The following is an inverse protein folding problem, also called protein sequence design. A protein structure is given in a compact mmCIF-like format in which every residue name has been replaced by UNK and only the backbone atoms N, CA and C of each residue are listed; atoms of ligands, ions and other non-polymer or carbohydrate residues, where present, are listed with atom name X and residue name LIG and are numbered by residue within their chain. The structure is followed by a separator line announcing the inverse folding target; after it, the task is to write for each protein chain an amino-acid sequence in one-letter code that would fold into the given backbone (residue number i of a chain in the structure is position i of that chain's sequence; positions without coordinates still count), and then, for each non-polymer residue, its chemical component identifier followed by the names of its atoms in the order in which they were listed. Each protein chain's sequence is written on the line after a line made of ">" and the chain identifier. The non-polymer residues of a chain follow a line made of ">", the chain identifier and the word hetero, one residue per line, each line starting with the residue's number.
data_IF_101162559797
#
_entry.id   IF_101162559797
#
_cell.length_a   1.000
_cell.length_b   1.000
_cell.length_c   1.000
_cell.angle_alpha   90.00
_cell.angle_beta   90.00
_cell.angle_gamma   90.00
#
_symmetry.space_group_name_H-M   'P 1'
#
loop_
_entity.id
_entity.type
_entity.pdbx_description
1 polymer ?
#
# COMPACT_ATOMS: atom_id res chain seq x y z
N UNK A 1 15.24 26.53 51.07
CA UNK A 1 15.17 28.13 50.34
C UNK A 1 16.60 27.98 49.52
N UNK A 2 16.36 28.50 48.18
CA UNK A 2 16.96 28.39 47.07
C UNK A 2 18.07 27.03 47.26
N UNK A 3 18.78 26.98 45.81
CA UNK A 3 18.84 26.87 44.67
C UNK A 3 19.57 26.06 43.85
N UNK A 4 19.08 25.98 42.60
CA UNK A 4 20.32 25.15 41.08
C UNK A 4 21.65 25.94 41.26
N UNK A 5 22.10 25.48 40.57
CA UNK A 5 22.53 25.15 39.01
C UNK A 5 22.82 23.82 38.36
N UNK A 6 22.75 23.48 37.14
CA UNK A 6 22.83 22.96 35.64
C UNK A 6 24.07 22.84 35.62
N UNK A 7 24.76 21.38 35.33
CA UNK A 7 24.29 19.93 34.12
C UNK A 7 24.83 18.77 34.37
N UNK A 8 24.43 17.95 33.77
CA UNK A 8 24.43 17.78 31.95
C UNK A 8 23.68 16.37 31.87
N UNK A 9 23.87 16.11 30.58
CA UNK A 9 22.79 14.65 29.89
C UNK A 9 23.44 13.17 30.14
N UNK A 10 22.49 12.21 30.10
CA UNK A 10 22.76 11.36 29.05
C UNK A 10 21.03 11.66 28.80
N UNK A 11 20.90 11.39 26.93
CA UNK A 11 19.57 11.33 26.26
C UNK A 11 19.69 10.03 26.11
N UNK A 12 18.35 8.69 26.94
CA UNK A 12 18.00 7.96 26.38
C UNK A 12 16.97 8.47 25.56
N UNK A 13 17.48 8.45 24.12
CA UNK A 13 16.67 7.95 22.54
C UNK A 13 14.69 7.50 23.02
N UNK A 14 14.06 8.65 23.04
CA UNK A 14 12.58 7.99 22.98
C UNK A 14 12.65 6.48 21.90
N UNK A 15 11.32 6.00 22.50
CA UNK A 15 10.23 5.39 21.38
C UNK A 15 10.59 5.24 19.94
N UNK A 16 11.47 4.09 19.84
CA UNK A 16 11.28 2.93 18.71
C UNK A 16 9.68 2.50 18.52
N UNK A 17 8.81 3.13 18.64
CA UNK A 17 7.60 2.92 18.15
C UNK A 17 7.41 1.89 16.58
N UNK A 18 6.84 0.53 17.12
CA UNK A 18 7.05 -0.46 15.91
C UNK A 18 6.61 0.05 14.75
N UNK A 19 7.30 0.60 13.76
CA UNK A 19 7.13 0.83 12.36
C UNK A 19 7.12 -0.23 11.52
N UNK A 20 6.10 -0.74 11.19
CA UNK A 20 5.36 -1.52 10.32
C UNK A 20 6.79 -1.53 8.99
N UNK A 21 7.35 -2.70 8.96
CA UNK A 21 8.41 -2.59 8.07
C UNK A 21 7.68 -2.49 6.56
N UNK A 22 6.67 -2.13 6.69
CA UNK A 22 6.13 -2.07 5.02
C UNK A 22 5.88 -0.76 4.62
N UNK A 23 5.38 0.28 5.50
CA UNK A 23 4.58 1.36 5.36
C UNK A 23 5.95 2.63 5.42
N UNK A 24 5.44 3.41 5.13
CA UNK A 24 6.49 5.07 4.97
C UNK A 24 7.47 5.35 5.87
N UNK A 25 8.01 5.11 6.14
CA UNK A 25 9.73 5.20 6.52
C UNK A 25 9.80 3.91 7.72
N UNK A 26 9.49 2.85 7.44
CA UNK A 26 9.96 1.32 7.97
C UNK A 26 10.94 1.05 7.14
N UNK A 27 11.80 -0.42 7.24
CA UNK A 27 12.53 -0.60 6.31
C UNK A 27 12.32 -1.10 5.06
N UNK A 28 11.78 -1.33 4.26
CA UNK A 28 11.07 -1.78 2.97
C UNK A 28 10.58 -0.46 2.50
N UNK A 29 9.93 0.73 2.91
CA UNK A 29 9.26 1.55 2.18
C UNK A 29 10.26 2.94 2.09
N UNK A 30 11.19 2.75 0.42
CA UNK A 30 12.26 3.13 0.14
C UNK A 30 12.09 4.59 -0.13
N UNK A 31 10.84 5.03 -0.92
CA UNK A 31 10.38 6.07 -1.38
C UNK A 31 11.36 7.66 -1.01
N UNK A 32 11.10 8.08 0.40
CA UNK A 32 11.39 8.79 1.19
C UNK A 32 12.95 9.10 0.88
N UNK A 33 13.63 8.28 0.87
CA UNK A 33 15.28 8.11 0.65
C UNK A 33 15.52 7.78 -1.10
N UNK A 34 14.96 6.97 -1.94
CA UNK A 34 15.23 7.09 -2.88
C UNK A 34 14.24 7.31 -4.11
N UNK A 35 13.34 7.95 -3.86
CA UNK A 35 12.31 8.84 -4.43
C UNK A 35 11.63 7.77 -6.06
N UNK A 36 11.92 8.24 -7.15
CA UNK A 36 12.12 7.50 -8.43
C UNK A 36 12.82 6.17 -8.43
N UNK A 37 13.54 5.78 -7.69
CA UNK A 37 14.00 4.84 -8.18
C UNK A 37 14.08 3.37 -8.03
N UNK A 38 12.73 3.43 -6.52
CA UNK A 38 12.04 2.38 -5.95
C UNK A 38 10.67 2.36 -6.28
N UNK A 39 10.23 3.39 -7.61
CA UNK A 39 8.76 3.32 -8.63
C UNK A 39 8.32 1.83 -9.02
N UNK A 40 7.94 0.99 -8.64
CA UNK A 40 7.75 -0.06 -9.48
C UNK A 40 7.18 0.42 -10.33
N UNK A 41 6.22 0.83 -11.09
CA UNK A 41 5.55 1.66 -12.51
C UNK A 41 5.20 2.86 -12.31
N UNK A 42 4.56 3.37 -13.67
CA UNK A 42 4.62 4.73 -14.13
C UNK A 42 3.23 4.00 -14.80
N UNK A 43 1.96 5.11 -14.52
CA UNK A 43 0.71 4.64 -15.11
C UNK A 43 0.02 6.36 -15.67
N UNK A 44 -0.49 6.32 -16.40
CA UNK A 44 -0.99 7.72 -17.29
C UNK A 44 -2.79 7.87 -16.05
N UNK A 45 -3.06 8.58 -15.75
CA UNK A 45 -4.54 9.39 -14.81
C UNK A 45 -5.04 8.63 -15.81
N UNK A 46 -6.57 7.74 -15.07
CA UNK A 46 -7.46 7.31 -15.82
C UNK A 46 -7.19 6.20 -16.57
N UNK A 47 -6.18 5.45 -16.73
CA UNK A 47 -5.63 4.19 -17.28
C UNK A 47 -6.06 3.46 -16.45
N UNK A 48 -6.27 2.05 -17.20
CA UNK A 48 -6.00 0.90 -17.06
C UNK A 48 -4.97 0.24 -16.92
N UNK A 49 -4.61 -0.62 -15.58
CA UNK A 49 -3.00 -1.04 -15.28
C UNK A 49 -3.94 -2.47 -15.27
N UNK A 50 -2.27 -3.00 -15.84
CA UNK A 50 -2.30 -4.73 -16.01
C UNK A 50 -1.41 -4.94 -14.54
N UNK A 51 -2.20 -5.59 -13.36
CA UNK A 51 -1.97 -5.84 -12.35
C UNK A 51 -1.23 -7.53 -12.10
N UNK A 52 -0.06 -7.81 -11.94
CA UNK A 52 0.13 -9.30 -11.32
C UNK A 52 0.09 -9.68 -9.93
N UNK A 53 -0.48 -10.58 -9.14
CA UNK A 53 0.13 -11.44 -8.29
C UNK A 53 0.12 -13.00 -8.24
N UNK A 54 1.52 -13.46 -7.71
CA UNK A 54 2.17 -14.82 -7.76
C UNK A 54 1.41 -14.84 -6.56
N UNK A 55 0.71 -15.95 -6.55
CA UNK A 55 -0.37 -16.61 -5.54
C UNK A 55 0.20 -18.16 -5.18
N UNK A 56 0.95 -18.41 -3.73
CA UNK A 56 1.99 -19.33 -3.85
C UNK A 56 1.02 -20.41 -2.69
N UNK A 57 -0.25 -20.30 -2.26
CA UNK A 57 -0.86 -20.86 -1.42
C UNK A 57 -2.42 -20.00 -2.03
N UNK A 58 -3.57 -20.77 -2.42
CA UNK A 58 -4.63 -20.69 -2.18
C UNK A 58 -5.54 -20.94 -1.33
N UNK A 59 -6.14 -19.68 -0.82
CA UNK A 59 -7.25 -20.07 0.83
C UNK A 59 -8.24 -19.50 -0.17
N UNK A 60 -8.99 -19.49 -1.15
CA UNK A 60 -10.06 -19.03 -1.58
C UNK A 60 -10.31 -17.52 -1.34
N UNK A 61 -11.77 -17.07 -1.74
CA UNK A 61 -11.75 -15.44 -1.38
C UNK A 61 -11.84 -14.94 -2.76
N UNK A 62 -11.19 -13.40 -2.09
CA UNK A 62 -10.95 -12.38 -3.08
C UNK A 62 -9.62 -11.33 -3.15
N UNK A 63 -9.36 -10.98 -4.31
CA UNK A 63 -8.26 -9.76 -3.69
C UNK A 63 -9.29 -8.61 -4.25
N UNK A 64 -8.73 -7.33 -3.67
CA UNK A 64 -8.98 -5.81 -3.68
C UNK A 64 -8.03 -5.20 -4.25
N UNK A 65 -8.11 -3.95 -4.19
CA UNK A 65 -7.03 -3.13 -5.03
C UNK A 65 -7.48 -1.91 -4.09
N UNK A 66 -6.55 -1.22 -3.87
CA UNK A 66 -6.71 0.72 -3.33
C UNK A 66 -5.57 1.62 -3.17
N UNK A 67 -5.73 2.81 -3.79
CA UNK A 67 -4.97 3.70 -4.22
C UNK A 67 -4.69 4.76 -2.84
N UNK A 68 -3.58 4.86 -2.45
CA UNK A 68 -3.47 5.92 -1.35
C UNK A 68 -2.72 7.31 -2.86
N UNK A 69 -2.81 8.72 -2.39
CA UNK A 69 -2.28 9.65 -2.78
C UNK A 69 -1.51 9.98 -1.17
N UNK A 70 -0.23 10.34 -1.77
CA UNK A 70 0.92 10.87 -0.54
C UNK A 70 1.65 12.15 -1.16
N UNK A 71 1.37 13.30 -0.68
CA UNK A 71 1.16 14.36 -0.94
C UNK A 71 3.06 14.99 -1.12
N UNK A 72 3.82 14.03 -0.21
CA UNK A 72 5.01 14.65 0.42
C UNK A 72 6.02 13.85 0.81
N UNK A 73 7.16 13.60 0.84
CA UNK A 73 8.30 12.46 1.06
C UNK A 73 8.42 11.67 2.27
N UNK A 74 8.03 12.46 2.67
CA UNK A 74 7.40 11.76 4.33
C UNK A 74 6.02 11.47 4.98
N UNK A 75 5.05 11.85 3.87
CA UNK A 75 3.61 11.58 4.69
C UNK A 75 3.23 10.23 4.58
N UNK A 76 2.75 9.69 5.64
CA UNK A 76 1.86 7.89 5.87
C UNK A 76 0.47 7.55 5.15
N UNK A 77 0.84 6.24 5.37
CA UNK A 77 -0.26 5.84 4.64
C UNK A 77 -1.09 5.84 5.40
N UNK A 78 -2.94 5.88 5.40
CA UNK A 78 -3.67 5.56 6.52
C UNK A 78 -4.80 4.80 5.88
N UNK A 79 -5.56 3.90 6.83
CA UNK A 79 -6.43 2.76 6.21
C UNK A 79 -7.99 4.19 5.15
N UNK A 80 -8.12 5.04 6.20
CA UNK A 80 -8.89 6.19 5.38
C UNK A 80 -8.72 7.21 3.57
N UNK A 81 -7.05 6.95 3.84
CA UNK A 81 -6.63 7.20 2.68
C UNK A 81 -7.07 6.52 1.27
N UNK A 82 -6.71 4.93 1.82
CA UNK A 82 -7.27 4.52 0.59
C UNK A 82 -8.33 4.11 -0.30
N UNK A 83 -8.90 4.50 -1.77
CA UNK A 83 -9.58 4.18 -2.16
C UNK A 83 -10.00 3.17 -3.02
N UNK A 84 -10.68 2.26 -2.60
CA UNK A 84 -11.11 1.15 -3.42
C UNK A 84 -10.97 1.17 -5.22
N UNK A 85 -9.93 0.50 -5.97
CA UNK A 85 -10.38 0.36 -7.44
C UNK A 85 -11.30 -0.37 -8.01
N UNK A 86 -11.88 -0.17 -9.12
CA UNK A 86 -12.55 -1.09 -9.60
C UNK A 86 -11.99 -1.56 -10.97
N UNK A 87 -12.20 -2.91 -11.49
CA UNK A 87 -12.07 -3.09 -12.71
C UNK A 87 -12.77 -3.20 -13.53
N UNK A 88 -12.65 -3.30 -15.05
CA UNK A 88 -13.05 -2.21 -16.49
C UNK A 88 -14.43 -2.90 -15.90
N UNK A 89 -15.01 -4.09 -15.86
CA UNK A 89 -16.53 -4.59 -15.74
C UNK A 89 -16.99 -3.53 -14.46
N UNK A 90 -16.77 -3.12 -13.45
CA UNK A 90 -16.81 -2.34 -12.38
C UNK A 90 -16.98 -2.58 -10.86
N UNK A 91 -16.45 -3.79 -10.95
CA UNK A 91 -16.35 -5.02 -10.16
C UNK A 91 -15.12 -4.54 -9.04
N UNK A 92 -15.31 -4.83 -7.78
CA UNK A 92 -13.53 -3.87 -6.95
C UNK A 92 -13.36 -5.59 -6.26
N UNK A 93 -14.06 -6.30 -5.77
CA UNK A 93 -13.32 -7.83 -5.75
C UNK A 93 -12.89 -8.74 -7.04
N UNK A 94 -11.91 -9.52 -6.93
CA UNK A 94 -11.27 -9.92 -8.33
C UNK A 94 -11.08 -11.31 -7.67
N UNK A 95 -12.60 -12.23 -7.76
CA UNK A 95 -12.93 -13.15 -7.28
C UNK A 95 -11.99 -14.57 -7.31
N UNK A 96 -11.15 -15.23 -6.65
CA UNK A 96 -9.74 -15.64 -6.71
C UNK A 96 -10.71 -17.60 -7.25
N UNK A 97 -10.05 -17.35 -8.34
CA UNK A 97 -9.97 -18.84 -9.30
C UNK A 97 -8.94 -19.81 -8.66
N UNK A 98 -9.34 -21.42 -8.60
CA UNK A 98 -8.49 -22.31 -7.93
C UNK A 98 -6.85 -22.29 -9.19
N UNK A 99 -5.96 -22.17 -8.17
CA UNK A 99 -4.67 -22.48 -8.56
C UNK A 99 -3.32 -21.91 -7.93
N UNK A 100 -2.43 -22.03 -7.68
CA UNK A 100 -1.28 -21.69 -7.20
C UNK A 100 -0.47 -21.37 -8.41
N UNK A 101 -0.72 -19.87 -8.85
CA UNK A 101 0.01 -19.30 -10.20
C UNK A 101 -0.11 -17.94 -9.92
N UNK A 102 0.86 -17.15 -10.99
CA UNK A 102 0.43 -15.91 -11.30
C UNK A 102 -0.82 -15.67 -11.69
N UNK A 103 -1.68 -14.85 -10.71
CA UNK A 103 -2.94 -13.61 -11.79
C UNK A 103 -2.62 -12.92 -12.44
N UNK A 104 -3.66 -13.06 -13.21
CA UNK A 104 -3.30 -11.74 -14.17
C UNK A 104 -5.05 -10.78 -13.85
N UNK A 105 -4.78 -9.15 -14.16
CA UNK A 105 -6.26 -8.54 -13.02
C UNK A 105 -5.59 -7.46 -13.74
N UNK A 106 -7.47 -6.73 -14.42
CA UNK A 106 -6.89 -5.22 -14.79
C UNK A 106 -7.53 -4.17 -13.59
N UNK A 107 -6.77 -3.31 -13.45
CA UNK A 107 -8.08 -2.24 -12.52
C UNK A 107 -7.79 -0.59 -12.88
N UNK A 108 -9.08 -0.23 -13.11
CA UNK A 108 -8.78 1.20 -13.59
C UNK A 108 -8.33 2.70 -12.33
N UNK A 109 -7.39 3.15 -12.91
CA UNK A 109 -7.03 4.43 -11.87
C UNK A 109 -7.90 5.41 -12.36
N UNK A 110 -8.07 6.35 -10.54
CA UNK A 110 -9.54 7.32 -11.04
C UNK A 110 -8.41 9.02 -11.84
N UNK A 111 -9.75 9.23 -12.65
CA UNK A 111 -9.26 10.32 -13.51
C UNK A 111 -9.20 10.86 -13.18
N UNK A 112 -7.78 12.09 -13.26
CA UNK A 112 -7.42 13.83 -12.72
C UNK A 112 -6.57 12.79 -11.22
N UNK A 113 -6.48 11.72 -11.05
CA UNK A 113 -4.91 11.65 -10.32
C UNK A 113 -3.54 11.75 -10.78
N UNK A 114 -2.98 12.55 -10.33
CA UNK A 114 -1.40 12.40 -10.59
C UNK A 114 -1.04 12.38 -9.24
N UNK A 115 0.20 12.03 -9.04
CA UNK A 115 1.36 11.69 -8.11
C UNK A 115 2.92 11.14 -8.37
N UNK A 116 3.99 12.31 -8.46
CA UNK A 116 5.14 12.42 -9.41
C UNK A 116 6.10 13.31 -8.36
N UNK A 117 7.15 12.74 -9.10
CA UNK A 117 8.54 13.70 -8.24
C UNK A 117 8.08 13.11 -6.86
N UNK A 118 7.77 14.53 -5.98
CA UNK A 118 8.00 14.53 -4.32
C UNK A 118 6.49 13.95 -3.97
N UNK A 119 5.49 13.59 -4.60
CA UNK A 119 4.33 12.93 -4.60
C UNK A 119 4.23 11.55 -4.94
N UNK A 120 3.70 10.42 -3.93
CA UNK A 120 3.67 9.17 -5.00
C UNK A 120 2.65 8.69 -4.95
N UNK A 121 2.04 7.77 -5.58
CA UNK A 121 0.46 7.00 -4.96
C UNK A 121 1.18 5.23 -4.64
N UNK A 122 0.77 5.13 -3.34
CA UNK A 122 0.47 3.78 -2.71
C UNK A 122 -0.55 2.69 -3.57
N UNK A 123 -0.32 2.28 -3.73
CA UNK A 123 -0.90 0.96 -4.56
C UNK A 123 -1.03 0.07 -3.48
N UNK A 124 -1.96 -0.27 -2.88
CA UNK A 124 -1.90 -1.35 -1.78
C UNK A 124 -2.71 -2.82 -2.41
N UNK A 125 -2.46 -4.12 -2.85
CA UNK A 125 -2.83 -5.50 -2.57
C UNK A 125 -3.51 -5.39 -1.22
N UNK A 126 -4.62 -6.01 -1.14
CA UNK A 126 -5.46 -6.51 -0.22
C UNK A 126 -5.98 -8.11 -0.64
N UNK A 127 -5.42 -9.36 0.19
CA UNK A 127 -6.25 -10.51 -0.11
C UNK A 127 -7.09 -11.29 0.75
N UNK A 128 -8.37 -10.89 0.80
CA UNK A 128 -9.24 -11.46 1.99
C UNK A 128 -9.51 -13.40 1.18
N UNK A 129 -8.87 -14.21 2.33
CA UNK A 129 -9.12 -15.86 2.41
C UNK A 129 -10.59 -16.11 2.78
N UNK A 130 -11.20 -16.85 2.14
CA UNK A 130 -12.50 -17.58 2.48
C UNK A 130 -12.32 -19.04 2.87
N UNK A 131 -11.52 -19.33 3.48
CA UNK A 131 -11.33 -21.00 4.06
C UNK A 131 -11.70 -21.19 4.78
N UNK A 132 -11.70 -20.67 6.28
CA UNK A 132 -12.78 -20.74 7.43
C UNK A 132 -14.06 -20.70 7.06
N UNK A 133 -14.71 -21.66 7.47
CA UNK A 133 -16.76 -21.72 7.15
C UNK A 133 -16.94 -21.20 8.94
N UNK A 134 -17.84 -20.76 8.70
CA UNK A 134 -18.82 -20.17 9.92
C UNK A 134 -18.51 -18.82 10.31
N UNK A 135 -17.37 -18.38 10.00
CA UNK A 135 -16.60 -16.49 10.20
C UNK A 135 -16.95 -15.86 9.55
N UNK A 136 -17.41 -14.81 9.90
CA UNK A 136 -16.93 -13.40 9.10
C UNK A 136 -15.60 -12.79 8.62
N UNK A 137 -15.60 -11.64 8.11
CA UNK A 137 -14.80 -11.60 7.44
C UNK A 137 -13.22 -11.64 8.21
N UNK A 138 -13.38 -10.74 9.68
CA UNK A 138 -12.38 -10.76 10.48
C UNK A 138 -11.94 -12.20 11.05
N UNK A 139 -12.63 -13.34 10.75
CA UNK A 139 -12.30 -14.66 10.84
C UNK A 139 -11.27 -15.17 10.01
N UNK A 140 -11.01 -14.65 8.72
CA UNK A 140 -10.82 -15.08 7.39
C UNK A 140 -9.09 -14.55 8.05
N UNK A 141 -8.41 -15.81 7.13
CA UNK A 141 -6.61 -15.11 7.01
C UNK A 141 -6.77 -14.23 6.17
N UNK A 142 -6.25 -12.78 6.03
CA UNK A 142 -6.03 -11.30 5.38
C UNK A 142 -4.62 -11.10 4.98
N UNK A 143 -4.22 -10.72 4.22
CA UNK A 143 -2.90 -10.44 3.60
C UNK A 143 -2.92 -8.87 2.79
N UNK A 144 -1.52 -8.40 2.95
CA UNK A 144 -1.43 -7.02 2.92
C UNK A 144 -0.23 -6.62 1.77
N UNK A 145 -0.10 -6.35 0.98
CA UNK A 145 1.14 -5.50 0.01
C UNK A 145 0.91 -4.24 -0.12
N UNK A 146 1.58 -3.50 -0.31
CA UNK A 146 1.77 -2.45 -0.92
C UNK A 146 3.39 -2.30 -1.98
N UNK A 147 2.63 -1.10 -2.86
CA UNK A 147 3.66 -0.70 -3.90
C UNK A 147 3.70 0.65 -4.42
N UNK A 148 5.20 1.22 -4.37
CA UNK A 148 4.71 2.87 -4.64
C UNK A 148 5.12 3.02 -6.41
N UNK A 149 4.18 3.26 -6.56
CA UNK A 149 3.98 4.05 -8.39
C UNK A 149 3.43 5.52 -8.30
N UNK A 150 3.77 5.65 -9.50
CA UNK A 150 4.03 7.22 -10.26
C UNK A 150 2.59 6.77 -11.00
N UNK A 151 1.51 8.08 -10.78
CA UNK A 151 0.28 8.71 -12.16
C UNK A 151 0.63 9.58 -12.42
N UNK A 152 1.12 9.87 -13.72
CA UNK A 152 1.63 10.88 -14.41
C UNK A 152 1.09 11.61 -15.81
N UNK A 153 1.30 12.06 -16.70
CA UNK A 153 0.74 12.23 -17.68
C UNK A 153 1.57 12.28 -18.55
N UNK A 154 3.82 12.20 -18.06
CA UNK A 154 4.54 12.00 -18.79
C UNK A 154 5.25 10.32 -18.71
N UNK A 155 4.58 9.62 -17.81
CA UNK A 155 4.48 8.34 -18.01
C UNK A 155 4.53 7.73 -19.18
#
# INVERSE_FOLDING_TARGET
>A
MALFPSTSATTASALVLWKALHETGGEFAKFPQLREKVIGACYAPGSTMDLQVQLTANHMGYFEFGLCKLNSLNDKETEDCFKTLAQPNGEKDWKLPAGNKVFNMQYMLPDGVSCDGDSHCVLRWHYVGWNNPDVGIDGQEQFWNCADIYVSNTC
#
